data_IF_856691127547
#
_entry.id   IF_856691127547
#
_cell.length_a   1.000
_cell.length_b   1.000
_cell.length_c   1.000
_cell.angle_alpha   90.00
_cell.angle_beta   90.00
_cell.angle_gamma   90.00
#
_symmetry.space_group_name_H-M   'P 1'
#
loop_
_entity.id
_entity.type
_entity.pdbx_description
1 polymer ?
#
# COMPACT_ATOMS: atom_id res chain seq x y z
N UNK A 1 16.27 45.81 40.81
CA UNK A 1 15.43 46.15 42.05
C UNK A 1 15.35 47.88 41.62
N UNK A 2 14.22 47.72 41.67
CA UNK A 2 13.21 49.46 41.89
C UNK A 2 11.41 48.63 41.85
N UNK A 3 11.07 49.12 42.94
CA UNK A 3 9.52 48.63 42.58
C UNK A 3 8.90 49.93 42.47
N UNK A 4 7.62 49.76 41.81
CA UNK A 4 6.96 51.05 41.44
C UNK A 4 5.03 50.18 42.30
N UNK A 5 5.65 50.74 42.72
CA UNK A 5 3.56 50.24 43.64
C UNK A 5 2.66 51.18 43.23
N UNK A 6 1.30 50.64 42.70
CA UNK A 6 0.08 51.72 42.91
C UNK A 6 -0.92 50.50 43.22
N UNK A 7 -1.39 51.10 44.26
CA UNK A 7 -2.47 51.05 45.02
C UNK A 7 -3.92 50.42 44.38
N UNK A 8 -4.38 49.68 44.75
CA UNK A 8 -5.74 49.11 44.42
C UNK A 8 -6.69 49.11 43.69
N UNK A 9 -7.22 48.27 43.34
CA UNK A 9 -8.65 48.06 42.92
C UNK A 9 -9.04 46.59 43.49
N UNK A 10 -9.50 46.12 44.41
CA UNK A 10 -9.73 44.72 44.85
C UNK A 10 -11.97 44.02 43.70
N UNK A 11 -11.80 43.57 42.43
CA UNK A 11 -12.43 43.24 42.09
C UNK A 11 -12.14 41.33 42.35
N UNK A 12 -13.17 41.10 43.04
CA UNK A 12 -13.18 39.63 43.28
C UNK A 12 -14.10 39.10 42.17
N UNK A 13 -13.56 37.93 41.62
CA UNK A 13 -14.35 36.82 40.41
C UNK A 13 -13.77 36.04 40.65
N UNK A 14 -14.42 34.77 41.26
CA UNK A 14 -14.45 33.74 41.50
C UNK A 14 -14.59 32.92 39.80
N UNK A 15 -13.54 32.14 39.33
CA UNK A 15 -13.86 31.25 37.83
C UNK A 15 -12.83 30.96 37.87
N UNK A 16 -12.96 29.14 37.94
CA UNK A 16 -12.68 28.15 37.42
C UNK A 16 -11.23 28.21 36.59
N UNK A 17 -10.28 27.51 37.54
CA UNK A 17 -8.93 27.33 36.72
C UNK A 17 -9.89 26.17 35.79
N UNK A 18 -9.90 26.00 34.33
CA UNK A 18 -10.31 25.21 33.29
C UNK A 18 -8.99 25.59 32.62
N UNK A 19 -7.72 24.43 32.84
CA UNK A 19 -6.43 24.58 32.25
C UNK A 19 -7.05 24.11 31.05
N UNK A 20 -7.15 25.23 29.58
CA UNK A 20 -7.40 24.39 28.47
C UNK A 20 -6.14 23.57 27.88
N UNK A 21 -7.33 22.40 27.62
CA UNK A 21 -6.21 21.45 27.16
C UNK A 21 -6.72 22.08 25.98
N UNK A 22 -5.30 22.76 25.14
CA UNK A 22 -5.30 22.89 23.51
C UNK A 22 -5.35 21.87 22.98
N UNK A 23 -6.87 21.76 22.09
CA UNK A 23 -6.76 21.05 21.26
C UNK A 23 -5.97 21.00 20.02
N UNK A 24 -5.32 20.45 19.84
CA UNK A 24 -4.71 20.39 18.57
C UNK A 24 -4.83 19.18 17.94
N UNK A 25 -6.50 19.89 16.99
CA UNK A 25 -7.18 19.15 16.35
C UNK A 25 -6.89 19.13 14.45
N UNK A 26 -5.56 18.77 14.48
CA UNK A 26 -5.18 18.74 13.46
C UNK A 26 -6.47 18.36 12.24
N UNK A 27 -6.44 19.19 11.41
CA UNK A 27 -7.83 18.75 10.71
C UNK A 27 -7.54 17.46 9.86
N UNK A 28 -8.34 16.18 10.49
CA UNK A 28 -8.03 15.17 9.97
C UNK A 28 -8.27 14.94 7.79
N UNK A 29 -7.59 14.85 7.48
CA UNK A 29 -7.44 15.18 6.06
C UNK A 29 -7.92 13.57 5.75
N UNK A 30 -8.81 13.87 4.63
CA UNK A 30 -9.11 12.27 3.65
C UNK A 30 -8.04 11.67 3.28
N UNK A 31 -7.78 10.67 3.42
CA UNK A 31 -6.67 9.77 2.77
C UNK A 31 -7.84 9.44 1.73
N UNK A 32 -7.35 9.03 0.24
CA UNK A 32 -7.58 8.67 -0.79
C UNK A 32 -7.00 7.10 -0.37
N UNK A 33 -8.24 6.36 -0.90
CA UNK A 33 -7.71 4.94 -1.01
C UNK A 33 -7.75 4.11 -2.00
N UNK A 34 -6.51 4.44 -2.78
CA UNK A 34 -6.31 3.67 -4.16
C UNK A 34 -6.28 2.15 -4.26
N UNK A 35 -7.03 1.55 -4.91
CA UNK A 35 -6.91 0.10 -5.81
C UNK A 35 -7.10 -0.88 -4.39
N UNK A 36 -7.70 -0.89 -3.57
CA UNK A 36 -8.03 -1.80 -2.64
C UNK A 36 -7.92 -3.27 -2.71
N UNK A 37 -7.66 -3.80 -2.20
CA UNK A 37 -7.46 -5.58 -2.02
C UNK A 37 -7.78 -6.05 -0.92
N UNK A 38 -8.82 -7.02 -0.44
CA UNK A 38 -8.88 -7.68 1.04
C UNK A 38 -8.64 -9.16 0.48
N UNK A 39 -7.68 -9.13 2.09
CA UNK A 39 -6.96 -10.20 2.53
C UNK A 39 -8.24 -11.58 2.23
N UNK A 40 -7.77 -12.81 2.54
CA UNK A 40 -8.53 -13.90 2.24
C UNK A 40 -9.86 -14.33 3.10
N UNK A 41 -9.07 -13.72 4.62
CA UNK A 41 -10.01 -13.90 5.49
C UNK A 41 -11.20 -12.94 5.53
N UNK A 42 -10.72 -11.88 4.63
CA UNK A 42 -12.37 -10.97 4.83
C UNK A 42 -11.68 -9.68 5.80
N UNK A 43 -11.02 -9.69 6.63
CA UNK A 43 -10.75 -9.11 7.68
C UNK A 43 -9.77 -7.36 7.59
N UNK A 44 -8.89 -7.71 6.67
CA UNK A 44 -7.81 -6.81 6.22
C UNK A 44 -7.69 -5.93 4.95
N UNK A 45 -8.19 -4.78 4.76
CA UNK A 45 -7.93 -4.06 3.81
C UNK A 45 -6.12 -3.94 3.38
N UNK A 46 -5.71 -4.09 2.41
CA UNK A 46 -4.95 -3.64 1.98
C UNK A 46 -4.99 -2.59 0.72
N UNK A 47 -4.45 -1.33 0.54
CA UNK A 47 -4.56 -0.60 -0.09
C UNK A 47 -3.29 0.28 -0.43
N UNK A 48 -3.43 1.36 -1.21
CA UNK A 48 -2.14 2.16 -1.78
C UNK A 48 -2.78 3.95 -1.42
N UNK A 49 -1.78 4.46 -0.76
CA UNK A 49 -2.30 5.50 -0.27
C UNK A 49 -1.22 6.75 -0.39
N UNK A 50 -1.30 8.34 -0.43
CA UNK A 50 0.15 8.71 -0.29
C UNK A 50 1.23 8.85 0.49
N UNK A 51 2.11 8.18 0.58
CA UNK A 51 3.27 8.67 1.34
C UNK A 51 4.50 9.69 1.21
N UNK A 52 5.51 10.25 1.97
CA UNK A 52 6.11 11.12 1.77
C UNK A 52 6.62 11.45 0.84
N UNK A 53 7.29 10.50 -0.17
CA UNK A 53 7.89 10.52 -1.71
C UNK A 53 6.61 9.82 -2.67
N UNK A 54 6.22 8.91 -2.45
CA UNK A 54 5.55 7.65 -3.31
C UNK A 54 4.48 7.57 -2.73
N UNK A 55 3.80 6.74 -3.68
CA UNK A 55 2.19 6.41 -3.02
C UNK A 55 2.91 4.42 -2.34
N UNK A 56 2.56 4.28 -1.17
CA UNK A 56 2.63 3.38 -0.21
C UNK A 56 1.41 2.47 0.09
N UNK A 57 2.24 1.08 0.35
CA UNK A 57 0.70 0.17 0.90
C UNK A 57 1.00 0.44 2.33
N UNK A 58 -0.49 0.02 2.58
CA UNK A 58 -0.85 0.37 3.92
C UNK A 58 -1.82 -1.29 4.13
N UNK A 59 -2.14 -1.49 5.18
CA UNK A 59 -3.34 -2.40 5.65
C UNK A 59 -3.95 -1.79 6.88
N UNK A 60 -5.87 -1.80 6.63
CA UNK A 60 -6.70 -1.49 7.42
C UNK A 60 -7.39 -3.20 7.73
N UNK A 61 -7.50 -2.65 9.19
CA UNK A 61 -8.14 -4.04 10.14
C UNK A 61 -9.67 -3.19 9.88
N UNK A 62 -10.64 -4.33 9.51
CA UNK A 62 -11.49 -3.42 9.22
C UNK A 62 -12.62 -3.70 10.41
N UNK A 63 -12.24 -4.78 11.23
CA UNK A 63 -12.98 -4.38 12.39
C UNK A 63 -12.74 -3.41 13.49
N UNK A 64 -11.77 -2.88 13.82
CA UNK A 64 -11.11 -1.66 14.40
C UNK A 64 -10.77 -0.46 14.09
N UNK A 65 -10.89 -0.35 12.41
CA UNK A 65 -10.03 0.78 12.07
C UNK A 65 -8.62 0.71 12.12
N UNK A 66 -7.63 -0.29 12.71
CA UNK A 66 -6.52 0.42 12.78
C UNK A 66 -5.66 0.12 11.67
N UNK A 67 -5.17 1.41 10.95
CA UNK A 67 -4.51 1.25 9.91
C UNK A 67 -3.18 0.89 10.55
N UNK A 68 -1.98 0.70 9.35
CA UNK A 68 -0.49 0.74 9.86
C UNK A 68 0.06 0.65 8.05
N UNK A 69 1.58 1.01 8.23
CA UNK A 69 1.97 1.00 6.41
C UNK A 69 2.59 -0.90 6.82
N UNK A 70 2.71 -0.88 5.53
CA UNK A 70 3.33 -2.83 5.10
C UNK A 70 4.31 -2.44 4.78
N UNK A 71 4.69 -1.28 3.43
CA UNK A 71 5.77 -1.17 2.71
C UNK A 71 5.22 0.45 1.86
N UNK A 72 6.91 0.72 2.21
CA UNK A 72 7.05 2.19 1.87
C UNK A 72 8.53 2.21 0.85
N UNK A 73 8.49 2.22 -0.22
CA UNK A 73 9.39 2.59 -1.38
C UNK A 73 9.41 3.74 -2.06
N UNK A 74 10.83 3.91 -2.53
CA UNK A 74 11.24 5.43 -3.33
C UNK A 74 10.46 5.69 -4.41
N UNK A 75 9.30 4.59 -4.96
CA UNK A 75 8.63 5.00 -6.25
C UNK A 75 7.48 4.08 -5.71
N UNK A 76 6.42 4.22 -6.49
CA UNK A 76 5.25 3.93 -6.47
C UNK A 76 4.69 2.48 -6.40
N UNK A 77 3.84 2.39 -5.70
CA UNK A 77 3.92 0.56 -5.01
C UNK A 77 2.15 0.93 -5.46
N UNK A 78 2.04 -0.20 -6.51
CA UNK A 78 0.17 -0.09 -7.49
C UNK A 78 0.24 -1.71 -7.57
N UNK A 79 -1.28 -1.45 -7.84
CA UNK A 79 -2.26 -3.14 -7.51
C UNK A 79 -1.46 -4.71 -6.75
N UNK A 80 -1.81 -4.18 -5.54
CA UNK A 80 -2.30 -5.06 -4.45
C UNK A 80 -2.91 -6.10 -4.86
N UNK A 81 -2.59 -6.90 -4.24
CA UNK A 81 -3.02 -8.40 -3.95
C UNK A 81 -2.30 -9.54 -3.40
N UNK A 82 -3.52 -9.57 -2.24
CA UNK A 82 -3.12 -10.87 -1.38
C UNK A 82 -2.38 -12.29 -1.82
N UNK A 83 -2.08 -12.95 -1.41
CA UNK A 83 -1.30 -14.30 -1.24
C UNK A 83 -2.76 -15.28 -0.70
N UNK A 84 -3.20 -16.60 -0.92
CA UNK A 84 -3.95 -16.80 -0.21
C UNK A 84 -4.13 -17.53 1.46
N UNK A 85 -2.93 -17.46 1.54
CA UNK A 85 -2.53 -17.58 2.70
C UNK A 85 -2.90 -16.40 3.69
N UNK A 86 -2.63 -14.92 2.99
CA UNK A 86 -2.44 -13.68 3.75
C UNK A 86 -1.38 -13.43 4.23
N UNK A 87 -0.27 -14.05 4.03
CA UNK A 87 1.11 -13.70 4.58
C UNK A 87 2.02 -13.01 3.87
N UNK A 88 1.42 -12.81 2.39
CA UNK A 88 2.28 -11.85 1.34
C UNK A 88 1.32 -10.64 0.40
N UNK A 89 2.22 -10.01 -0.09
CA UNK A 89 0.85 -9.18 -1.10
C UNK A 89 1.87 -8.95 -2.37
N UNK A 90 1.08 -9.66 -3.27
CA UNK A 90 2.15 -9.36 -4.48
C UNK A 90 1.74 -7.75 -5.04
N UNK A 91 2.51 -6.93 -5.87
CA UNK A 91 2.74 -5.57 -6.41
C UNK A 91 3.16 -5.49 -7.33
N UNK A 92 3.03 -4.34 -7.99
CA UNK A 92 4.00 -3.80 -9.14
C UNK A 92 4.76 -2.70 -8.81
N UNK A 93 5.74 -2.74 -9.38
CA UNK A 93 7.43 -1.86 -8.84
C UNK A 93 8.06 -1.70 -9.64
N UNK A 94 8.51 -0.39 -10.32
CA UNK A 94 9.62 -0.30 -11.05
C UNK A 94 10.94 0.19 -9.91
N UNK A 95 12.24 -0.99 -9.91
CA UNK A 95 13.58 -0.86 -9.20
C UNK A 95 14.50 -0.20 -10.22
N UNK A 96 14.59 -0.23 -11.43
CA UNK A 96 15.84 -0.44 -12.41
C UNK A 96 15.38 0.95 -13.57
N UNK A 97 15.02 0.14 -14.26
CA UNK A 97 14.79 0.68 -15.92
C UNK A 97 13.72 1.18 -16.30
N UNK A 98 12.89 1.74 -15.52
CA UNK A 98 11.50 2.22 -15.90
C UNK A 98 10.25 0.95 -16.32
N UNK A 99 10.80 -0.12 -16.17
CA UNK A 99 9.89 -1.63 -16.21
C UNK A 99 9.25 -1.74 -15.23
N UNK A 100 7.84 -2.32 -15.57
CA UNK A 100 7.38 -2.81 -14.11
C UNK A 100 7.22 -4.12 -14.33
N UNK A 101 7.90 -4.57 -12.91
CA UNK A 101 7.60 -5.82 -12.63
C UNK A 101 6.82 -6.21 -11.06
N UNK A 102 6.70 -7.49 -10.82
CA UNK A 102 6.39 -7.81 -9.92
C UNK A 102 7.03 -8.10 -8.73
N UNK A 103 6.92 -7.73 -7.79
CA UNK A 103 7.32 -8.06 -6.45
C UNK A 103 6.29 -8.97 -5.34
N UNK A 104 6.78 -9.47 -3.69
CA UNK A 104 5.84 -9.86 -2.83
C UNK A 104 6.40 -9.13 -2.28
N UNK A 105 5.66 -8.79 -1.00
CA UNK A 105 6.60 -8.13 0.54
C UNK A 105 5.26 -8.92 1.81
N UNK A 106 6.03 -9.17 2.39
CA UNK A 106 6.08 -10.28 3.79
C UNK A 106 5.08 -9.41 4.81
N UNK A 107 3.63 -9.51 4.34
CA UNK A 107 2.41 -8.44 5.56
C UNK A 107 3.38 -8.09 6.98
N UNK A 108 4.39 -9.35 7.65
CA UNK A 108 4.44 -9.53 9.05
C UNK A 108 5.58 -8.73 9.23
N UNK A 109 6.71 -8.49 8.38
CA UNK A 109 8.07 -8.26 8.37
C UNK A 109 8.28 -7.46 7.63
N UNK A 110 7.81 -6.93 6.30
CA UNK A 110 8.07 -5.62 5.15
C UNK A 110 8.93 -6.05 4.21
N UNK A 111 9.37 -7.78 4.37
CA UNK A 111 10.71 -8.01 3.46
C UNK A 111 10.04 -8.16 2.24
N UNK A 112 10.50 -7.54 1.26
CA UNK A 112 10.12 -7.47 -0.41
C UNK A 112 11.10 -8.81 -1.02
N UNK A 113 10.42 -9.55 -1.98
CA UNK A 113 11.13 -10.55 -2.63
C UNK A 113 10.86 -9.76 -4.42
N UNK A 114 11.94 -10.14 -5.49
CA UNK A 114 11.81 -9.57 -6.39
C UNK A 114 10.97 -10.83 -7.32
N UNK A 115 10.04 -11.06 -7.80
CA UNK A 115 9.23 -12.05 -8.57
C UNK A 115 9.80 -12.23 -9.86
N UNK A 116 9.33 -11.28 -10.78
CA UNK A 116 10.17 -11.00 -12.47
C UNK A 116 11.20 -9.87 -12.19
N UNK A 117 12.20 -10.07 -13.26
CA UNK A 117 13.14 -9.30 -13.50
C UNK A 117 13.77 -9.31 -14.91
N UNK A 118 12.87 -9.36 -15.81
CA UNK A 118 13.40 -9.25 -17.28
C UNK A 118 12.93 -8.14 -17.91
N UNK A 119 12.80 -8.32 -19.01
CA UNK A 119 13.24 -6.55 -19.72
C UNK A 119 11.61 -6.86 -20.23
N UNK A 120 10.80 -7.06 -19.76
CA UNK A 120 9.18 -7.54 -20.53
C UNK A 120 8.65 -6.62 -19.26
N UNK A 121 7.30 -5.76 -19.84
CA UNK A 121 6.58 -5.07 -18.62
C UNK A 121 6.03 -5.91 -18.31
N UNK A 122 5.67 -6.48 -16.72
CA UNK A 122 5.14 -7.57 -16.29
C UNK A 122 3.86 -6.66 -15.11
N UNK A 123 2.30 -6.67 -15.03
CA UNK A 123 1.39 -5.69 -14.66
C UNK A 123 0.45 -6.76 -14.47
N UNK A 124 -0.49 -6.24 -13.27
CA UNK A 124 -1.29 -6.33 -12.72
C UNK A 124 -1.61 -7.73 -12.35
N UNK A 125 -0.65 -7.45 -11.45
CA UNK A 125 -0.65 -9.61 -10.89
C UNK A 125 -2.12 -9.82 -9.74
N UNK A 126 -2.04 -10.47 -9.92
CA UNK A 126 -3.06 -11.40 -8.94
C UNK A 126 -2.97 -12.46 -8.56
N UNK A 127 -2.74 -12.92 -7.17
CA UNK A 127 -2.50 -13.61 -6.79
C UNK A 127 -3.72 -15.00 -6.83
N UNK A 128 -3.50 -16.13 -7.28
CA UNK A 128 -4.26 -17.16 -7.65
C UNK A 128 -4.53 -18.19 -6.05
N UNK A 129 -5.65 -18.10 -5.81
CA UNK A 129 -6.57 -19.44 -4.79
C UNK A 129 -5.63 -20.79 -4.76
N UNK A 130 -4.97 -21.31 -5.74
CA UNK A 130 -3.68 -22.31 -5.77
C UNK A 130 -2.38 -22.18 -5.63
N UNK A 131 -2.11 -20.88 -5.55
CA UNK A 131 -0.72 -20.31 -5.32
C UNK A 131 0.13 -19.02 -6.12
N UNK A 132 0.14 -19.84 -7.57
CA UNK A 132 0.74 -19.04 -8.42
C UNK A 132 0.15 -17.66 -9.05
N UNK A 133 0.89 -16.46 -8.99
CA UNK A 133 0.51 -15.42 -9.74
C UNK A 133 -0.01 -15.26 -11.04
N UNK A 134 -1.18 -14.42 -11.27
CA UNK A 134 -1.37 -14.43 -12.36
C UNK A 134 -0.86 -12.58 -12.61
N UNK A 135 -0.53 -12.43 -14.04
CA UNK A 135 0.12 -11.01 -14.62
C UNK A 135 -0.33 -11.19 -16.00
N UNK A 136 -0.13 -10.12 -16.91
CA UNK A 136 -0.56 -9.57 -17.96
C UNK A 136 1.20 -9.00 -18.18
N UNK A 137 1.46 -9.62 -19.51
CA UNK A 137 3.23 -9.31 -19.75
C UNK A 137 3.11 -9.29 -21.39
N UNK A 138 3.98 -8.47 -21.90
CA UNK A 138 4.30 -7.94 -23.06
C UNK A 138 5.63 -9.31 -23.64
N UNK A 139 6.22 -10.06 -22.61
CA UNK A 139 7.02 -11.08 -22.78
C UNK A 139 6.22 -11.84 -24.46
N UNK A 140 7.13 -12.27 -25.18
CA UNK A 140 7.12 -12.76 -26.59
C UNK A 140 6.44 -11.44 -27.55
N UNK A 141 6.78 -10.52 -27.04
CA UNK A 141 5.89 -9.50 -28.46
C UNK A 141 5.05 -8.75 -28.44
N UNK A 142 3.90 -9.60 -27.74
CA UNK A 142 2.62 -9.14 -27.74
C UNK A 142 1.55 -9.57 -26.25
N UNK A 143 1.20 -8.52 -25.75
CA UNK A 143 0.55 -8.15 -24.66
C UNK A 143 -0.24 -9.82 -24.39
N UNK A 144 0.13 -10.47 -23.25
CA UNK A 144 -0.89 -11.75 -22.69
C UNK A 144 -0.60 -12.07 -21.44
N UNK A 145 -1.61 -13.10 -20.79
CA UNK A 145 -1.68 -13.75 -19.60
C UNK A 145 -0.55 -14.69 -19.89
N UNK A 146 0.30 -14.59 -17.98
CA UNK A 146 0.97 -15.27 -17.57
C UNK A 146 1.08 -15.70 -15.79
N UNK A 147 1.65 -16.83 -16.17
CA UNK A 147 1.84 -17.13 -14.38
C UNK A 147 2.70 -17.29 -13.92
N UNK A 148 3.17 -17.31 -12.56
CA UNK A 148 4.68 -17.64 -12.06
C UNK A 148 4.52 -18.01 -10.52
N UNK A 149 5.39 -18.81 -9.89
CA UNK A 149 5.69 -18.57 -8.72
C UNK A 149 5.93 -18.08 -7.83
N UNK A 150 5.51 -17.38 -6.52
CA UNK A 150 6.12 -16.12 -5.57
C UNK A 150 7.72 -16.20 -5.51
N UNK A 151 8.40 -17.50 -5.88
CA UNK A 151 9.43 -17.60 -5.98
C UNK A 151 10.54 -17.59 -7.42
N UNK A 152 9.78 -17.03 -8.53
CA UNK A 152 10.18 -16.69 -9.85
C UNK A 152 10.26 -17.80 -10.74
N UNK A 153 9.72 -19.08 -10.25
CA UNK A 153 10.19 -20.45 -10.56
C UNK A 153 8.34 -20.56 -11.53
N UNK A 154 8.92 -21.69 -12.38
CA UNK A 154 7.45 -21.74 -12.84
C UNK A 154 6.56 -20.85 -14.04
N UNK A 155 7.75 -20.25 -14.88
CA UNK A 155 7.00 -19.18 -15.35
C UNK A 155 5.98 -19.74 -16.74
N UNK A 156 5.05 -19.62 -17.07
CA UNK A 156 4.25 -19.77 -18.54
C UNK A 156 2.81 -19.23 -18.77
N UNK A 157 2.90 -19.01 -19.97
CA UNK A 157 2.01 -18.17 -20.90
C UNK A 157 0.73 -19.33 -20.61
N UNK A 158 -0.38 -18.49 -20.71
CA UNK A 158 -1.38 -19.28 -20.50
C UNK A 158 -2.15 -18.66 -22.02
N UNK A 159 -1.92 -17.03 -22.82
CA UNK A 159 -3.35 -16.65 -23.91
C UNK A 159 -2.29 -17.49 -24.92
N UNK A 160 -3.26 -17.43 -25.65
CA UNK A 160 -3.09 -17.96 -27.31
C UNK A 160 -3.43 -16.96 -28.36
N UNK A 161 -3.09 -16.86 -29.44
CA UNK A 161 -3.36 -15.79 -30.78
C UNK A 161 -4.42 -17.02 -31.13
N UNK A 162 -5.36 -16.22 -31.65
CA UNK A 162 -6.85 -16.93 -32.32
C UNK A 162 -6.19 -16.74 -33.86
N UNK A 163 -6.54 -17.92 -34.53
CA UNK A 163 -6.63 -17.71 -36.31
C UNK A 163 -7.51 -16.56 -36.57
N UNK A 164 -7.00 -15.70 -37.72
CA UNK A 164 -7.43 -14.33 -38.39
C UNK A 164 -8.98 -14.96 -38.59
N UNK A 165 -9.99 -14.29 -38.54
CA UNK A 165 -10.90 -14.65 -39.15
C UNK A 165 -10.65 -13.84 -40.69
N UNK A 166 -11.40 -15.18 -41.18
CA UNK A 166 -10.74 -15.25 -43.00
C UNK A 166 -12.07 -14.13 -43.80
#
# INVERSE_FOLDING_TARGET
>A
MVRITFKGLILAVLGLIVTGCSFFGGEEQPVDFWQPALSPDGTTLAYIAKGEKSYNLFALDLATGQERLVLALERDIVYPSWSPDGERIAFMYVQDENNWDIFTVEVATGTVFRVTSDAATDANPVWTAVGPILFNSDRGGQWGAYTINPDGTGLRKLSFDRPAEG
#
